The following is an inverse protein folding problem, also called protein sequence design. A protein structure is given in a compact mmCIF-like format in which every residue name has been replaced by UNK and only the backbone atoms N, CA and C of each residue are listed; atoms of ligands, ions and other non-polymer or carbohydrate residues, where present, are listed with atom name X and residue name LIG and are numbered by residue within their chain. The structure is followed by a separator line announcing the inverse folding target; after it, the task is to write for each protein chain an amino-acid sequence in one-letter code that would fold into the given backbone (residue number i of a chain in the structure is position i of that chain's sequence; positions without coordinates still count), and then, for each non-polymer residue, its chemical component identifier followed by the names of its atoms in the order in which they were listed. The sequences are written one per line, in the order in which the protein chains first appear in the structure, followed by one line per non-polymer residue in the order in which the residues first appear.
data_IF_980414404784
#
_entry.id   IF_980414404784
#
_cell.length_a   1.000
_cell.length_b   1.000
_cell.length_c   1.000
_cell.angle_alpha   90.00
_cell.angle_beta   90.00
_cell.angle_gamma   90.00
#
_symmetry.space_group_name_H-M   'P 1'
#
loop_
_entity.id
_entity.type
_entity.pdbx_description
1 polymer ?
#
# COMPACT_ATOMS: atom_id res chain seq x y z
N UNK A 1 -0.56 18.89 9.68
CA UNK A 1 -2.37 19.23 8.95
C UNK A 1 -2.54 18.04 7.72
N UNK A 2 -3.24 16.85 8.12
CA UNK A 2 -2.77 15.77 7.16
C UNK A 2 -4.45 16.06 5.95
N UNK A 3 -4.73 16.67 5.34
CA UNK A 3 -5.15 16.50 4.06
C UNK A 3 -5.39 15.27 2.93
N UNK A 4 -6.40 14.44 3.78
CA UNK A 4 -6.55 12.65 2.95
C UNK A 4 -7.13 13.08 1.38
N UNK A 5 -6.19 12.82 0.06
CA UNK A 5 -7.28 13.22 -0.96
C UNK A 5 -7.47 11.41 -0.60
N UNK A 6 -8.79 11.10 -0.95
CA UNK A 6 -9.48 10.02 -1.17
C UNK A 6 -9.52 10.10 -2.66
N UNK A 7 -8.72 9.73 -3.60
CA UNK A 7 -9.73 9.45 -4.70
C UNK A 7 -9.97 8.22 -4.62
N UNK A 8 -11.42 7.90 -4.42
CA UNK A 8 -12.47 7.27 -4.73
C UNK A 8 -12.39 7.21 -6.40
N UNK A 9 -11.87 5.46 -6.35
CA UNK A 9 -12.13 4.96 -7.45
C UNK A 9 -13.67 5.38 -8.11
N UNK A 10 -13.74 5.83 -9.03
CA UNK A 10 -15.25 6.24 -9.51
C UNK A 10 -15.09 5.35 -10.79
N UNK A 11 -14.54 3.61 -10.40
CA UNK A 11 -14.84 2.92 -11.59
C UNK A 11 -16.06 3.03 -11.84
N UNK A 12 -17.31 3.49 -11.79
CA UNK A 12 -18.51 3.19 -12.61
C UNK A 12 -18.43 3.35 -13.89
N UNK A 13 -17.70 3.44 -14.51
CA UNK A 13 -17.49 3.83 -16.31
C UNK A 13 -16.68 2.81 -16.80
N UNK A 14 -16.81 1.12 -16.64
CA UNK A 14 -16.71 0.18 -17.84
C UNK A 14 -18.05 -1.04 -17.62
N UNK A 15 -19.03 0.02 -18.28
CA UNK A 15 -20.37 -1.09 -18.70
C UNK A 15 -19.55 -1.95 -20.07
N UNK A 16 -19.49 -2.70 -19.98
CA UNK A 16 -18.69 -3.24 -21.35
C UNK A 16 -20.37 -3.92 -22.33
N UNK A 17 -20.55 -2.82 -23.52
CA UNK A 17 -22.21 -2.80 -24.21
C UNK A 17 -21.94 -4.00 -25.16
N UNK A 18 -22.47 -5.42 -24.73
CA UNK A 18 -22.62 -5.99 -25.98
C UNK A 18 -23.48 -5.49 -26.12
N UNK A 19 -23.40 -5.19 -27.85
CA UNK A 19 -24.13 -5.30 -29.28
C UNK A 19 -23.45 -5.94 -29.91
N UNK A 20 -24.75 -6.67 -30.73
CA UNK A 20 -24.52 -8.05 -32.05
C UNK A 20 -23.86 -7.17 -33.77
N UNK A 21 -23.06 -7.45 -34.10
CA UNK A 21 -23.07 -7.26 -35.72
C UNK A 21 -22.27 -7.38 -37.05
N UNK A 22 -22.10 -8.66 -37.01
CA UNK A 22 -20.90 -9.25 -37.86
C UNK A 22 -21.18 -8.60 -39.14
N UNK A 23 -19.88 -8.53 -40.18
CA UNK A 23 -19.57 -8.96 -41.76
C UNK A 23 -17.98 -8.63 -41.91
N UNK A 24 -17.44 -10.15 -42.03
CA UNK A 24 -16.60 -10.45 -43.27
C UNK A 24 -15.02 -9.95 -43.10
N UNK A 25 -14.67 -11.11 -42.77
CA UNK A 25 -13.44 -11.96 -43.97
C UNK A 25 -12.40 -11.04 -43.97
N UNK A 26 -10.83 -11.06 -43.67
CA UNK A 26 -10.06 -10.85 -43.59
C UNK A 26 -8.51 -10.33 -43.83
N UNK A 27 -7.80 -10.09 -42.96
CA UNK A 27 -6.41 -9.81 -43.09
C UNK A 27 -5.97 -9.51 -41.41
N UNK A 28 -4.29 -10.66 -40.95
CA UNK A 28 -4.15 -10.12 -40.07
C UNK A 28 -3.97 -9.52 -38.29
N UNK A 29 -4.42 -10.62 -37.44
CA UNK A 29 -4.43 -10.95 -36.56
C UNK A 29 -3.00 -9.30 -35.98
N UNK A 30 -4.07 -8.55 -35.35
CA UNK A 30 -3.26 -7.76 -34.58
C UNK A 30 -3.41 -7.57 -32.80
N UNK A 31 -2.92 -8.55 -32.33
CA UNK A 31 -2.88 -8.82 -30.65
C UNK A 31 -3.26 -7.26 -30.24
N UNK A 32 -3.89 -6.64 -29.65
CA UNK A 32 -3.88 -5.90 -28.41
C UNK A 32 -4.87 -4.58 -29.16
N UNK A 33 -5.54 -4.90 -28.40
CA UNK A 33 -7.08 -3.86 -27.79
C UNK A 33 -6.46 -3.00 -26.82
N UNK A 34 -5.66 -1.62 -27.76
CA UNK A 34 -5.00 -0.58 -26.75
C UNK A 34 -5.68 0.15 -27.29
N UNK A 35 -6.70 0.93 -26.51
CA UNK A 35 -7.21 2.34 -26.71
C UNK A 35 -8.55 2.53 -26.22
N UNK A 36 -8.93 2.18 -24.99
CA UNK A 36 -10.20 3.37 -25.02
C UNK A 36 -9.60 4.89 -25.08
N UNK A 37 -10.03 5.37 -26.43
CA UNK A 37 -9.28 6.94 -26.65
C UNK A 37 -9.99 7.71 -25.85
N UNK A 38 -9.50 8.31 -24.64
CA UNK A 38 -9.35 9.26 -23.85
C UNK A 38 -9.04 10.56 -24.60
N UNK A 39 -9.81 11.48 -24.98
CA UNK A 39 -9.35 12.72 -25.56
C UNK A 39 -8.85 13.39 -24.75
N UNK A 40 -8.93 13.17 -23.46
CA UNK A 40 -7.60 13.78 -22.60
C UNK A 40 -7.15 13.03 -22.05
N UNK A 41 -5.69 12.99 -21.73
CA UNK A 41 -4.65 12.54 -20.74
C UNK A 41 -3.94 12.77 -19.28
N UNK A 42 -4.54 12.60 -18.25
CA UNK A 42 -3.19 13.94 -17.21
C UNK A 42 -2.19 12.92 -16.95
N UNK A 43 -0.88 13.63 -17.04
CA UNK A 43 0.04 12.92 -16.29
C UNK A 43 0.82 13.71 -15.36
N UNK A 44 1.08 13.21 -14.04
CA UNK A 44 1.42 13.97 -12.62
C UNK A 44 3.02 13.78 -13.37
N UNK A 45 3.60 15.08 -12.74
CA UNK A 45 5.21 15.38 -12.73
C UNK A 45 5.61 15.21 -11.59
N UNK A 46 6.04 14.11 -11.09
CA UNK A 46 6.84 14.30 -9.75
C UNK A 46 8.16 14.89 -9.48
N UNK A 47 7.99 15.90 -8.11
CA UNK A 47 9.01 16.57 -7.96
C UNK A 47 10.13 15.57 -7.62
N UNK A 48 11.81 15.93 -8.04
CA UNK A 48 12.98 15.68 -7.47
C UNK A 48 13.58 16.39 -6.99
N UNK A 49 14.54 15.99 -5.95
CA UNK A 49 15.93 16.08 -5.73
C UNK A 49 17.30 15.72 -6.65
N UNK A 50 16.92 14.89 -7.34
CA UNK A 50 17.96 14.35 -8.36
C UNK A 50 17.38 13.39 -9.22
N UNK A 51 17.38 14.20 -10.74
CA UNK A 51 16.67 13.45 -11.71
C UNK A 51 17.47 12.00 -11.54
N UNK A 52 18.73 12.22 -11.89
CA UNK A 52 19.72 11.10 -12.39
C UNK A 52 19.26 9.82 -11.09
N UNK A 53 19.30 9.94 -9.76
CA UNK A 53 18.80 9.33 -8.84
C UNK A 53 17.54 8.49 -8.44
N UNK A 54 16.61 9.73 -9.38
CA UNK A 54 15.20 8.86 -9.28
C UNK A 54 15.24 7.57 -10.44
N UNK A 55 16.00 8.57 -11.35
CA UNK A 55 15.58 7.36 -13.14
C UNK A 55 16.47 6.04 -12.10
N UNK A 56 17.55 6.17 -11.79
CA UNK A 56 18.18 5.05 -11.70
C UNK A 56 17.42 3.60 -10.67
N UNK A 57 16.89 4.36 -9.63
CA UNK A 57 15.98 3.87 -8.70
C UNK A 57 14.65 3.06 -9.30
N UNK A 58 14.15 3.49 -10.25
CA UNK A 58 12.93 3.05 -11.17
C UNK A 58 13.29 2.54 -11.65
N UNK A 59 14.29 2.43 -12.27
CA UNK A 59 15.28 1.66 -13.48
C UNK A 59 15.99 0.31 -12.53
N UNK A 60 15.80 0.30 -11.26
CA UNK A 60 16.41 -1.11 -10.67
C UNK A 60 15.19 -1.82 -10.13
N UNK A 61 13.64 -1.13 -9.84
CA UNK A 61 12.80 -1.85 -9.99
C UNK A 61 11.79 -2.01 -10.77
N UNK A 62 13.09 -2.32 -12.18
CA UNK A 62 12.35 -3.09 -13.80
C UNK A 62 11.73 -1.73 -14.51
N UNK A 63 11.41 -0.57 -14.28
CA UNK A 63 11.08 0.30 -15.19
C UNK A 63 12.26 0.78 -16.39
N UNK A 64 12.14 1.51 -17.37
CA UNK A 64 13.07 1.64 -18.31
C UNK A 64 13.14 3.28 -18.31
N UNK A 65 14.32 3.59 -18.76
CA UNK A 65 14.53 5.00 -19.04
C UNK A 65 13.86 5.52 -20.24
N UNK A 66 12.81 6.17 -20.34
CA UNK A 66 12.72 6.49 -22.05
C UNK A 66 12.86 8.16 -22.36
N UNK A 67 13.36 8.87 -21.10
CA UNK A 67 13.81 10.55 -21.21
C UNK A 67 14.59 10.58 -20.54
N UNK A 68 16.03 11.14 -20.83
CA UNK A 68 16.76 12.04 -19.26
C UNK A 68 17.20 13.19 -20.02
N UNK A 69 16.93 14.01 -19.57
CA UNK A 69 17.94 15.72 -19.60
C UNK A 69 17.81 15.85 -18.40
N UNK A 70 19.41 16.56 -18.51
CA UNK A 70 20.14 17.10 -17.26
C UNK A 70 20.45 18.82 -16.93
N UNK A 71 19.99 19.28 -18.00
CA UNK A 71 20.23 20.55 -18.84
C UNK A 71 19.17 21.41 -19.87
N UNK A 72 19.34 22.03 -19.39
CA UNK A 72 18.82 23.05 -18.50
C UNK A 72 17.88 23.23 -17.61
N UNK A 73 16.81 22.26 -17.89
CA UNK A 73 15.51 21.85 -16.96
C UNK A 73 16.05 20.43 -17.10
N UNK A 74 16.21 19.91 -15.45
CA UNK A 74 16.11 18.65 -15.32
C UNK A 74 14.95 18.13 -15.32
N UNK A 75 14.87 17.12 -16.10
CA UNK A 75 13.80 16.21 -16.51
C UNK A 75 13.62 15.10 -16.40
N UNK A 76 12.76 14.14 -16.20
CA UNK A 76 13.13 12.13 -17.01
C UNK A 76 11.65 11.51 -16.55
N UNK A 77 11.80 10.72 -17.37
CA UNK A 77 10.77 10.02 -17.75
C UNK A 77 11.06 8.33 -17.56
N UNK A 78 10.28 7.43 -16.71
CA UNK A 78 10.21 6.04 -16.73
C UNK A 78 9.59 5.29 -17.30
N UNK A 79 9.06 4.18 -17.95
CA UNK A 79 7.73 3.59 -18.17
C UNK A 79 8.41 2.10 -17.91
N UNK A 80 7.08 1.45 -17.92
CA UNK A 80 6.66 0.57 -17.74
C UNK A 80 5.23 -0.47 -18.16
N UNK A 81 4.85 -1.14 -19.20
CA UNK A 81 3.74 -2.15 -19.25
C UNK A 81 2.91 -0.61 -20.35
N UNK A 82 3.26 0.29 -20.77
CA UNK A 82 2.95 1.11 -21.61
C UNK A 82 2.16 2.49 -20.95
N UNK A 83 3.02 2.83 -19.38
CA UNK A 83 2.70 3.86 -18.54
C UNK A 83 3.86 4.38 -17.78
N UNK A 84 3.89 5.90 -17.96
CA UNK A 84 4.95 6.46 -17.42
C UNK A 84 5.13 7.26 -16.17
N UNK A 85 6.01 7.39 -15.72
CA UNK A 85 6.04 8.25 -14.88
C UNK A 85 7.31 9.61 -15.12
N UNK A 86 6.55 10.71 -14.52
CA UNK A 86 7.63 11.68 -15.06
C UNK A 86 8.22 12.72 -13.96
N UNK A 87 9.46 13.15 -13.48
CA UNK A 87 9.89 13.17 -12.72
C UNK A 87 10.94 15.08 -13.54
N UNK A 88 10.35 16.28 -12.56
CA UNK A 88 11.16 17.37 -12.56
C UNK A 88 11.70 17.81 -11.06
N UNK A 89 13.08 18.07 -11.38
CA UNK A 89 13.95 18.66 -10.85
C UNK A 89 13.36 20.11 -9.48
N UNK A 90 13.57 20.31 -8.76
CA UNK A 90 13.36 21.26 -7.89
C UNK A 90 14.76 21.82 -6.61
N UNK A 91 15.08 22.91 -6.88
CA UNK A 91 15.67 23.00 -6.03
C UNK A 91 15.52 23.24 -4.96
N UNK A 92 16.23 22.37 -4.13
CA UNK A 92 16.10 23.05 -2.66
C UNK A 92 15.31 22.43 -2.12
N UNK A 93 14.24 21.10 -2.72
CA UNK A 93 13.89 20.05 -1.86
C UNK A 93 14.15 19.14 -0.96
N UNK A 94 13.65 19.41 0.03
CA UNK A 94 13.80 18.00 0.98
C UNK A 94 12.96 17.12 1.04
N UNK A 95 13.44 15.79 0.49
CA UNK A 95 12.82 14.92 0.53
C UNK A 95 12.14 14.48 1.91
N UNK A 96 13.01 14.48 2.98
CA UNK A 96 12.35 13.90 4.21
C UNK A 96 10.93 14.85 4.64
N UNK A 97 11.08 16.45 4.38
CA UNK A 97 10.08 17.13 4.39
C UNK A 97 8.79 17.06 3.71
N UNK A 98 8.88 16.09 2.78
CA UNK A 98 8.00 15.82 1.72
C UNK A 98 6.81 14.64 2.26
N UNK A 99 5.62 15.59 2.82
CA UNK A 99 4.54 14.73 3.51
C UNK A 99 3.14 14.37 2.39
N UNK A 100 3.65 14.86 1.32
CA UNK A 100 2.65 14.79 0.77
C UNK A 100 2.44 15.24 -1.00
N UNK A 101 3.64 14.47 -1.37
CA UNK A 101 3.58 13.89 -3.10
C UNK A 101 3.90 12.49 -3.74
N UNK A 102 2.82 12.88 -4.93
CA UNK A 102 2.76 11.42 -5.34
C UNK A 102 1.52 11.04 -6.07
N UNK A 103 1.55 9.65 -6.45
CA UNK A 103 0.51 9.18 -7.81
C UNK A 103 -0.32 8.12 -7.39
N UNK A 104 -0.99 7.76 -7.83
CA UNK A 104 -1.74 6.43 -8.00
C UNK A 104 -1.32 5.82 -9.15
N UNK A 105 -1.14 4.45 -8.90
CA UNK A 105 -0.71 3.57 -10.13
C UNK A 105 -1.53 2.74 -10.15
N UNK A 106 -2.47 2.15 -10.88
CA UNK A 106 -3.62 1.22 -11.11
C UNK A 106 -2.65 0.16 -11.96
N UNK A 107 -2.53 -1.23 -10.82
CA UNK A 107 -2.27 -2.68 -11.46
C UNK A 107 -2.85 -3.52 -12.09
N UNK A 108 -2.98 -4.43 -12.46
CA UNK A 108 -3.61 -5.59 -12.61
C UNK A 108 -3.73 -6.75 -11.12
N UNK A 109 -2.59 -6.79 -10.91
CA UNK A 109 -2.50 -7.05 -9.67
C UNK A 109 -1.67 -6.89 -8.70
N UNK A 110 -1.70 -5.84 -7.49
CA UNK A 110 -0.83 -5.08 -6.57
C UNK A 110 0.26 -6.16 -5.71
N UNK A 111 -0.69 -7.36 -5.65
CA UNK A 111 0.59 -8.33 -4.64
C UNK A 111 1.28 -9.13 -5.49
N UNK A 112 1.17 -8.99 -7.18
CA UNK A 112 2.49 -9.83 -7.78
C UNK A 112 3.17 -8.63 -8.03
N UNK A 113 2.91 -7.59 -8.14
CA UNK A 113 3.97 -6.17 -7.74
C UNK A 113 4.53 -5.91 -6.56
N UNK A 114 3.98 -5.83 -5.97
CA UNK A 114 4.76 -5.61 -4.62
C UNK A 114 5.57 -6.91 -3.96
N UNK A 115 5.44 -8.32 -4.39
CA UNK A 115 6.29 -9.69 -4.62
C UNK A 115 7.63 -9.13 -5.25
N UNK A 116 7.19 -8.45 -6.77
CA UNK A 116 8.71 -8.19 -7.71
C UNK A 116 9.34 -7.16 -7.13
N UNK A 117 8.95 -6.00 -6.22
CA UNK A 117 9.46 -4.89 -6.16
C UNK A 117 10.18 -5.29 -5.20
N UNK A 118 10.04 -5.99 -3.75
CA UNK A 118 10.78 -6.45 -3.11
C UNK A 118 11.78 -7.14 -3.41
N UNK A 119 11.49 -8.47 -4.45
CA UNK A 119 12.82 -9.04 -5.06
C UNK A 119 13.61 -8.38 -5.33
N UNK A 120 13.34 -7.43 -6.10
CA UNK A 120 14.72 -6.02 -6.53
C UNK A 120 15.07 -6.11 -5.70
N UNK A 121 14.50 -5.28 -4.49
CA UNK A 121 15.06 -4.47 -3.19
C UNK A 121 16.05 -5.46 -2.48
N UNK A 122 15.62 -7.08 -2.36
CA UNK A 122 16.86 -7.42 -2.06
C UNK A 122 17.63 -8.41 -2.75
N UNK A 123 17.44 -8.55 -4.55
CA UNK A 123 18.89 -8.27 -4.97
C UNK A 123 19.49 -7.46 -5.21
N UNK A 124 18.97 -6.28 -5.00
CA UNK A 124 20.22 -4.86 -5.27
C UNK A 124 20.99 -3.95 -3.51
N UNK A 125 20.01 -4.47 -3.01
CA UNK A 125 20.31 -3.65 -1.46
C UNK A 125 20.50 -4.64 -0.48
N UNK A 126 20.18 -6.31 -0.73
CA UNK A 126 20.29 -7.14 0.39
C UNK A 126 18.95 -7.30 1.47
N UNK A 127 18.64 -6.04 0.96
CA UNK A 127 17.33 -6.16 2.50
C UNK A 127 15.58 -5.19 1.61
N UNK A 128 14.77 -5.54 1.95
CA UNK A 128 13.56 -4.68 2.12
C UNK A 128 13.64 -3.37 2.88
N UNK A 129 13.69 -2.40 2.46
CA UNK A 129 13.55 -0.89 3.35
C UNK A 129 12.12 -0.44 3.55
N UNK A 130 11.37 -0.73 4.65
CA UNK A 130 10.41 -0.39 5.16
C UNK A 130 9.92 0.88 5.78
N UNK A 131 11.27 1.34 6.07
CA UNK A 131 11.66 2.74 7.10
C UNK A 131 12.48 3.95 5.85
N UNK A 132 12.45 4.86 6.37
CA UNK A 132 12.87 6.05 5.75
C UNK A 132 12.90 6.19 4.43
N UNK A 133 13.74 6.53 3.44
CA UNK A 133 13.39 6.83 2.24
C UNK A 133 14.80 6.04 1.51
N UNK A 134 14.65 5.41 -0.17
CA UNK A 134 13.38 4.97 -0.44
C UNK A 134 12.64 4.02 1.00
N UNK A 135 11.20 3.43 1.09
CA UNK A 135 11.02 2.16 1.41
C UNK A 135 9.52 2.39 0.56
N UNK A 136 9.24 0.89 0.79
CA UNK A 136 7.78 0.47 0.76
C UNK A 136 7.31 0.00 1.75
N UNK A 137 5.95 -0.01 1.50
CA UNK A 137 5.12 -0.40 2.97
C UNK A 137 5.05 -1.89 2.85
N UNK A 138 4.68 -1.96 4.50
CA UNK A 138 4.20 -3.79 4.01
C UNK A 138 2.70 -4.05 3.46
N UNK A 139 2.60 -5.40 2.92
CA UNK A 139 1.27 -5.94 2.54
C UNK A 139 1.28 -6.99 2.60
N UNK A 140 -0.29 -6.88 3.37
CA UNK A 140 -0.74 -7.97 4.21
C UNK A 140 -1.32 -8.99 3.02
N UNK A 141 -1.71 -9.94 2.73
CA UNK A 141 -2.19 -11.38 2.31
C UNK A 141 -3.87 -10.67 2.23
N UNK A 142 -4.43 -10.65 1.04
CA UNK A 142 -5.72 -9.90 0.30
C UNK A 142 -5.45 -8.48 0.35
N UNK A 143 -4.18 -7.69 0.78
CA UNK A 143 -4.62 -6.46 0.11
C UNK A 143 -4.88 -5.90 -0.91
N UNK A 144 -5.12 -4.93 -1.35
CA UNK A 144 -5.29 -4.19 -2.70
C UNK A 144 -4.79 -3.31 -3.24
N UNK A 145 -3.50 -2.35 -2.08
CA UNK A 145 -2.75 -1.86 -2.28
C UNK A 145 -1.73 -1.74 -1.62
N UNK A 146 -0.37 -1.15 -1.80
CA UNK A 146 0.62 -0.94 -1.46
C UNK A 146 1.10 0.67 -1.50
N UNK A 147 2.40 1.13 -0.82
CA UNK A 147 2.69 2.34 -1.08
C UNK A 147 4.53 2.03 -1.14
N UNK A 148 4.44 2.98 -2.27
CA UNK A 148 6.05 2.80 -2.80
C UNK A 148 6.63 4.52 -2.13
N UNK A 149 7.62 4.71 -1.53
CA UNK A 149 8.21 5.77 -1.19
C UNK A 149 9.43 6.14 -1.83
N UNK A 150 9.42 6.62 -3.14
CA UNK A 150 10.90 6.52 -4.31
C UNK A 150 11.70 7.41 -3.69
N UNK A 151 13.17 7.53 -4.12
CA UNK A 151 14.41 7.87 -3.90
C UNK A 151 14.49 9.82 -2.97
N UNK A 152 13.53 9.88 -3.99
CA UNK A 152 12.64 11.60 -3.93
C UNK A 152 12.04 11.95 -3.14
N UNK A 153 11.18 10.90 -1.86
CA UNK A 153 10.48 11.42 -1.32
C UNK A 153 8.77 10.97 -1.94
N UNK A 154 8.61 11.02 -2.79
CA UNK A 154 7.15 10.75 -3.20
C UNK A 154 7.03 9.17 -3.10
N UNK A 155 5.28 9.47 -2.75
CA UNK A 155 4.52 8.32 -2.58
C UNK A 155 3.90 7.69 -3.28
N UNK A 156 4.24 6.78 -4.37
CA UNK A 156 3.46 5.73 -5.18
C UNK A 156 2.97 4.77 -4.60
N UNK A 157 1.50 5.37 -4.91
CA UNK A 157 0.24 3.88 -4.54
C UNK A 157 -0.14 3.10 -5.58
N UNK A 158 -0.05 1.96 -5.55
CA UNK A 158 0.01 0.29 -6.49
C UNK A 158 -1.46 0.23 -6.02
N UNK A 159 -2.44 0.25 -6.45
CA UNK A 159 -3.49 -0.69 -6.30
C UNK A 159 -4.22 -1.04 -7.84
N UNK A 160 -5.01 -2.63 -6.93
CA UNK A 160 -5.25 -3.58 -7.85
C UNK A 160 -6.51 -2.74 -8.55
N UNK A 161 -6.96 -3.31 -9.68
CA UNK A 161 -7.76 -2.98 -10.55
C UNK A 161 -8.89 -3.57 -9.96
N UNK A 162 -10.39 -2.98 -9.71
CA UNK A 162 -11.78 -3.77 -9.41
C UNK A 162 -12.43 -2.57 -7.77
N UNK A 163 -13.31 -3.24 -7.73
CA UNK A 163 -14.12 -2.49 -6.35
C UNK A 163 -13.63 -2.91 -5.07
N UNK A 164 -12.95 -4.28 -5.02
CA UNK A 164 -12.51 -4.85 -3.64
C UNK A 164 -12.12 -3.41 -3.07
N UNK A 165 -11.36 -2.65 -3.15
CA UNK A 165 -10.45 -1.88 -1.98
C UNK A 165 -11.89 -0.55 -1.78
N UNK A 166 -12.51 -0.07 -2.75
CA UNK A 166 -13.91 0.10 -2.37
C UNK A 166 -14.71 -0.35 -1.60
N UNK A 167 -15.02 -1.35 -1.69
CA UNK A 167 -16.07 -2.32 -0.82
C UNK A 167 -15.21 -2.91 0.99
N UNK A 168 -14.06 -3.11 0.68
CA UNK A 168 -13.16 -2.84 1.78
C UNK A 168 -13.22 -1.34 3.06
N UNK A 169 -13.61 -0.28 2.21
CA UNK A 169 -13.66 1.20 2.89
C UNK A 169 -14.97 1.09 3.17
N UNK A 170 -16.25 0.52 2.23
CA UNK A 170 -17.53 0.72 2.52
C UNK A 170 -17.88 0.09 3.82
N UNK A 171 -17.36 -1.11 4.05
CA UNK A 171 -17.41 -2.01 5.08
C UNK A 171 -16.93 -1.60 6.27
N UNK A 172 -15.91 -0.99 6.22
CA UNK A 172 -15.08 -0.22 7.28
C UNK A 172 -15.99 0.77 7.74
N UNK A 173 -16.93 1.51 7.18
CA UNK A 173 -17.40 2.90 7.70
C UNK A 173 -18.92 2.54 8.37
N UNK A 174 -19.14 0.85 8.13
CA UNK A 174 -20.98 0.34 8.75
C UNK A 174 -20.94 0.79 9.81
N UNK A 175 -21.49 1.95 9.99
CA UNK A 175 -22.02 2.46 11.67
C UNK A 175 -22.49 1.53 12.73
N UNK A 176 -23.49 -0.02 12.24
CA UNK A 176 -23.50 -0.69 13.07
C UNK A 176 -22.79 -1.84 13.85
N UNK A 177 -21.35 -1.41 13.55
CA UNK A 177 -20.14 -2.15 14.03
C UNK A 177 -20.29 -1.92 15.17
N UNK A 178 -19.70 -3.24 15.97
CA UNK A 178 -19.18 -3.18 17.45
C UNK A 178 -17.69 -2.22 17.52
N UNK A 179 -17.76 -2.02 18.73
CA UNK A 179 -16.16 -1.05 19.55
C UNK A 179 -15.28 -1.60 19.00
N UNK A 180 -15.03 -2.99 19.45
CA UNK A 180 -13.77 -3.54 18.42
C UNK A 180 -13.68 -3.73 17.02
N UNK A 181 -14.35 -4.22 16.69
CA UNK A 181 -14.88 -3.87 14.57
C UNK A 181 -14.33 -2.17 14.53
N UNK A 182 -14.74 -1.28 14.86
CA UNK A 182 -14.27 -0.37 14.70
C UNK A 182 -13.06 0.22 14.98
N UNK A 183 -12.64 -0.51 16.10
CA UNK A 183 -11.47 -0.29 16.95
C UNK A 183 -9.94 -0.76 15.52
N UNK A 184 -10.58 -1.93 15.20
CA UNK A 184 -9.70 -2.17 14.13
C UNK A 184 -9.92 -1.74 12.68
N UNK A 185 -10.61 -1.46 12.32
CA UNK A 185 -10.93 -0.31 11.07
C UNK A 185 -10.36 0.59 10.92
N UNK A 186 -10.41 1.41 12.14
CA UNK A 186 -9.46 2.59 11.78
C UNK A 186 -8.17 2.22 12.40
N UNK A 187 -7.92 1.43 13.03
CA UNK A 187 -6.29 1.37 13.09
C UNK A 187 -5.60 0.54 11.96
N UNK A 188 -6.30 -0.27 11.36
CA UNK A 188 -6.00 -0.51 9.54
C UNK A 188 -5.85 0.56 8.80
N UNK A 189 -6.67 1.43 9.19
CA UNK A 189 -6.56 2.58 8.32
C UNK A 189 -5.53 3.46 8.41
N UNK A 190 -4.88 3.85 10.03
CA UNK A 190 -3.64 4.36 9.92
C UNK A 190 -2.45 3.61 10.14
N UNK A 191 -2.73 2.39 9.89
CA UNK A 191 -1.41 1.13 9.76
C UNK A 191 -1.64 0.87 8.50
N UNK A 192 -2.09 0.93 7.57
CA UNK A 192 -2.09 -0.15 6.45
C UNK A 192 -2.06 1.33 5.32
N UNK A 193 -2.82 2.52 5.19
CA UNK A 193 -2.80 3.69 4.38
C UNK A 193 -1.68 4.90 4.85
N UNK A 194 -2.11 5.20 6.41
CA UNK A 194 -1.47 6.34 6.84
C UNK A 194 -0.08 5.90 7.08
N UNK A 195 -0.03 4.39 7.52
CA UNK A 195 1.63 3.90 7.83
C UNK A 195 2.01 4.86 9.28
N UNK A 196 1.14 4.79 10.15
CA UNK A 196 0.75 5.56 11.08
C UNK A 196 0.72 4.76 12.29
N UNK A 197 1.64 4.26 12.75
CA UNK A 197 1.94 2.60 13.50
C UNK A 197 1.63 3.47 14.81
N UNK A 198 1.98 4.26 15.43
CA UNK A 198 1.65 4.99 16.74
C UNK A 198 0.09 5.01 16.59
N UNK A 199 -0.53 6.20 15.85
CA UNK A 199 -1.93 6.52 15.83
C UNK A 199 -2.83 5.30 15.93
N UNK A 200 -2.67 4.11 14.98
CA UNK A 200 -2.86 2.87 15.30
C UNK A 200 -3.15 1.84 16.06
N UNK A 201 -1.75 1.57 17.06
CA UNK A 201 -1.63 1.18 18.60
C UNK A 201 -2.60 1.77 19.58
N UNK A 202 -2.29 3.54 19.51
CA UNK A 202 -3.29 3.75 20.66
C UNK A 202 -4.83 3.83 20.20
N UNK A 203 -4.91 3.94 18.93
CA UNK A 203 -6.63 3.15 18.54
C UNK A 203 -6.95 1.73 19.42
N UNK A 204 -6.10 0.78 18.93
CA UNK A 204 -6.41 -0.16 19.63
C UNK A 204 -5.90 -0.42 21.29
N UNK A 205 -4.93 0.31 21.55
CA UNK A 205 -5.23 0.16 22.94
C UNK A 205 -6.63 1.02 23.93
N UNK A 206 -6.98 2.01 23.59
CA UNK A 206 -7.99 2.33 23.42
C UNK A 206 -9.44 1.63 23.50
N UNK A 207 -9.48 0.74 22.28
CA UNK A 207 -10.54 -0.30 22.86
C UNK A 207 -10.19 -1.52 24.06
N UNK A 208 -8.78 -2.25 23.61
CA UNK A 208 -8.32 -2.54 24.46
C UNK A 208 -9.02 -2.57 26.20
N UNK A 209 -8.54 -0.81 26.71
CA UNK A 209 -9.14 -0.43 27.93
C UNK A 209 -10.89 -0.60 28.10
N UNK A 210 -11.02 -0.51 26.97
CA UNK A 210 -13.10 -0.74 27.26
C UNK A 210 -13.52 -2.05 26.32
N UNK A 211 -13.00 -3.40 26.97
CA UNK A 211 -13.25 -4.88 26.21
C UNK A 211 -14.19 -5.07 27.27
N UNK A 212 -14.90 -4.73 28.46
CA UNK A 212 -15.47 -5.44 29.33
C UNK A 212 -16.99 -5.53 28.53
N UNK A 213 -17.51 -6.86 28.58
CA UNK A 213 -18.69 -6.98 28.06
C UNK A 213 -18.77 -7.41 26.18
N UNK A 214 -17.39 -7.05 25.92
CA UNK A 214 -17.52 -7.30 24.57
C UNK A 214 -17.14 -8.46 23.59
N UNK A 215 -17.49 -8.98 22.58
CA UNK A 215 -17.53 -10.05 21.83
C UNK A 215 -16.06 -10.73 22.28
N UNK A 216 -15.60 -11.94 22.81
CA UNK A 216 -14.61 -12.66 23.15
C UNK A 216 -13.52 -12.64 21.99
N UNK A 217 -14.18 -12.66 20.71
CA UNK A 217 -13.61 -12.87 19.24
C UNK A 217 -12.76 -12.11 18.62
N UNK A 218 -13.99 -10.58 18.92
CA UNK A 218 -13.52 -9.47 18.24
C UNK A 218 -12.08 -8.69 19.22
N UNK A 219 -12.40 -9.28 20.69
CA UNK A 219 -11.16 -8.79 21.64
C UNK A 219 -9.87 -9.01 21.54
N UNK A 220 -10.08 -10.53 20.84
CA UNK A 220 -8.88 -11.32 20.76
C UNK A 220 -8.17 -10.69 19.25
N UNK A 221 -9.25 -10.42 18.22
CA UNK A 221 -8.46 -9.99 16.62
C UNK A 221 -7.86 -8.33 17.53
N UNK A 222 -8.07 -7.94 18.13
CA UNK A 222 -7.84 -6.64 18.67
C UNK A 222 -6.26 -6.64 19.08
N UNK A 223 -6.71 -7.87 19.84
CA UNK A 223 -5.08 -8.00 21.08
C UNK A 223 -4.27 -8.70 19.94
N UNK A 224 -4.80 -9.49 18.91
CA UNK A 224 -3.86 -10.06 18.07
C UNK A 224 -3.02 -8.95 17.12
N UNK A 225 -4.15 -8.18 16.57
CA UNK A 225 -3.45 -6.62 15.67
C UNK A 225 -2.48 -5.81 16.75
N UNK A 226 -2.65 -5.74 17.56
CA UNK A 226 -2.02 -4.89 18.64
C UNK A 226 -0.27 -5.38 19.01
N UNK A 227 -0.28 -6.74 19.05
CA UNK A 227 0.96 -7.53 19.73
C UNK A 227 1.56 -7.47 18.40
N UNK A 228 1.32 -7.87 17.02
CA UNK A 228 2.20 -7.29 15.47
C UNK A 228 2.83 -6.02 16.11
N UNK A 229 2.17 -5.27 15.65
CA UNK A 229 1.96 -3.55 15.57
C UNK A 229 3.66 -3.53 17.22
N UNK A 230 2.95 -4.06 18.12
CA UNK A 230 4.31 -3.90 19.53
C UNK A 230 5.53 -4.97 19.05
N UNK A 231 5.36 -5.77 18.21
CA UNK A 231 6.78 -6.57 17.60
C UNK A 231 7.76 -5.68 16.41
N UNK A 232 6.59 -5.33 16.08
CA UNK A 232 6.94 -3.62 14.75
C UNK A 232 8.16 -2.90 15.55
N UNK A 233 7.37 -2.38 16.74
CA UNK A 233 7.54 -1.04 17.70
C UNK A 233 8.76 -1.69 18.66
N UNK A 234 9.35 -2.70 18.41
CA UNK A 234 10.05 -3.57 19.89
C UNK A 234 9.48 -3.29 21.30
N UNK A 235 8.34 -3.27 21.42
CA UNK A 235 7.71 -2.95 22.68
C UNK A 235 7.22 -4.05 23.10
N UNK A 236 8.15 -5.02 23.88
CA UNK A 236 8.21 -6.85 24.40
C UNK A 236 7.07 -6.49 25.46
N UNK A 237 6.77 -5.08 26.45
CA UNK A 237 6.09 -5.41 27.47
C UNK A 237 4.62 -5.06 26.87
N UNK A 238 4.34 -4.44 26.04
CA UNK A 238 2.93 -4.63 25.29
C UNK A 238 2.41 -5.66 24.75
N UNK A 239 3.43 -6.15 24.18
CA UNK A 239 3.41 -7.78 23.74
C UNK A 239 2.87 -9.12 24.56
N UNK A 240 3.79 -8.75 26.02
CA UNK A 240 3.31 -9.78 27.32
C UNK A 240 1.98 -9.53 27.82
N UNK A 241 1.37 -7.83 27.90
CA UNK A 241 -0.23 -7.50 28.43
C UNK A 241 -1.37 -7.82 27.56
N UNK A 242 -0.95 -8.20 26.40
CA UNK A 242 -1.83 -8.10 25.00
C UNK A 242 -2.12 -10.29 25.32
N UNK A 243 -0.94 -10.93 25.06
CA UNK A 243 -0.45 -12.21 25.54
C UNK A 243 -1.84 -12.69 27.07
N UNK A 244 -1.63 -11.91 27.93
CA UNK A 244 -2.15 -12.15 29.14
C UNK A 244 -3.63 -11.87 29.32
N UNK A 245 -4.51 -10.76 27.91
CA UNK A 245 -5.89 -10.52 27.67
C UNK A 245 -6.25 -11.53 26.62
N UNK A 246 -5.69 -12.11 25.70
CA UNK A 246 -5.64 -13.32 25.08
C UNK A 246 -5.95 -14.70 25.90
N UNK A 247 -5.28 -14.88 27.17
CA UNK A 247 -5.51 -16.12 27.77
C UNK A 247 -6.17 -15.82 28.86
N UNK A 248 -7.38 -14.97 28.98
CA UNK A 248 -7.98 -14.66 30.14
C UNK A 248 -9.87 -14.91 28.95
N UNK A 249 -9.51 -14.94 27.70
CA UNK A 249 -10.83 -14.95 27.01
C UNK A 249 -11.13 -16.60 26.77
N UNK A 250 -10.46 -17.46 27.55
CA UNK A 250 -11.19 -18.64 27.03
C UNK A 250 -11.28 -19.14 25.74
N UNK A 251 -9.93 -18.60 24.30
CA UNK A 251 -10.00 -19.32 23.84
C UNK A 251 -9.71 -20.59 23.29
N UNK A 252 -9.82 -21.67 22.68
CA UNK A 252 -9.14 -22.42 22.08
C UNK A 252 -8.21 -22.44 21.52
N UNK A 253 -7.04 -23.40 21.03
CA UNK A 253 -5.69 -22.98 20.28
C UNK A 253 -6.11 -23.27 18.96
N UNK A 254 -7.20 -23.68 18.76
CA UNK A 254 -7.40 -23.65 17.07
C UNK A 254 -8.71 -22.44 17.00
N UNK A 255 -9.01 -21.87 17.26
CA UNK A 255 -9.47 -20.35 17.29
C UNK A 255 -8.41 -19.35 17.68
N UNK A 256 -7.55 -19.43 18.47
CA UNK A 256 -6.49 -18.44 18.27
C UNK A 256 -5.62 -18.89 17.13
N UNK A 257 -5.27 -19.81 16.51
CA UNK A 257 -3.95 -19.71 15.14
C UNK A 257 -4.93 -19.47 14.39
N UNK A 258 -6.55 -19.80 14.59
CA UNK A 258 -7.66 -19.01 12.72
C UNK A 258 -7.06 -17.16 13.11
N UNK A 259 -7.54 -17.13 14.12
CA UNK A 259 -7.71 -15.44 14.28
C UNK A 259 -5.93 -14.51 13.68
N UNK A 260 -4.94 -15.22 14.77
CA UNK A 260 -3.47 -14.98 14.22
C UNK A 260 -3.16 -15.19 12.73
N UNK A 261 -3.91 -16.34 11.77
CA UNK A 261 -3.60 -16.71 10.24
C UNK A 261 -4.09 -15.43 9.72
N UNK A 262 -5.31 -14.88 10.22
CA UNK A 262 -5.62 -13.60 9.70
C UNK A 262 -5.20 -12.30 9.59
N UNK A 263 -4.32 -12.76 10.49
CA UNK A 263 -3.72 -11.04 10.97
C UNK A 263 -2.11 -11.04 10.44
N UNK A 264 -1.57 -12.65 10.15
CA UNK A 264 0.14 -12.72 10.03
C UNK A 264 0.57 -11.84 8.47
N UNK A 265 1.35 -11.03 8.88
CA UNK A 265 2.12 -10.00 8.00
C UNK A 265 3.27 -11.04 7.72
N UNK A 266 3.81 -10.60 6.56
CA UNK A 266 5.01 -11.57 6.26
C UNK A 266 6.00 -11.31 6.98
N UNK A 267 6.34 -12.38 7.97
CA UNK A 267 7.80 -12.41 9.15
C UNK A 267 8.86 -11.30 8.23
N UNK A 268 9.13 -10.37 9.46
CA UNK A 268 10.87 -9.60 8.70
C UNK A 268 11.65 -11.25 9.26
N UNK A 269 12.86 -11.27 8.18
CA UNK A 269 14.06 -11.69 8.74
C UNK A 269 14.98 -10.24 8.78
N UNK A 270 15.06 -9.97 10.28
CA UNK A 270 16.33 -9.28 10.34
C UNK A 270 17.55 -9.52 11.21
N UNK A 271 18.34 -9.39 10.28
CA UNK A 271 20.25 -9.66 11.08
C UNK A 271 20.38 -8.31 11.26
N UNK A 272 20.84 -7.85 12.68
CA UNK A 272 21.33 -6.78 13.49
C UNK A 272 22.70 -6.71 12.54
N UNK A 273 22.93 -5.08 11.77
CA UNK A 273 24.52 -4.53 11.64
C UNK A 273 25.29 -5.24 12.35
N UNK A 274 26.26 -5.82 12.09
CA UNK A 274 27.77 -6.14 12.92
C UNK A 274 28.39 -4.72 13.19
#
# INVERSE_FOLDING_TARGET
MQVIAFALSTNKYVKAGLLNGGLTCGKYFNMLERTTNREWCTIPILPCVSVVETLDFWEMLGYSITYKQTRPYQYGVVERGGYALHFGYIKGMDKHANGYTGCLVTVQDAAAVYKEFTDRFKQHTGKVPHAGIPRISRMKPGATRFTLTDASGNSVIFVSYGEQDQQNWEDADNRDQSRMKKALAVAKRFRDYKNDDNMAAQTLDVALKHRDGENRFEVAEVAVMRIELADVMNDKEKIAECDVILQQLDLKEDELLSIRDKHKTAKRNFQPPN
#
